data_IF_413556559919
#
_entry.id   IF_413556559919
#
_cell.length_a   1.000
_cell.length_b   1.000
_cell.length_c   1.000
_cell.angle_alpha   90.00
_cell.angle_beta   90.00
_cell.angle_gamma   90.00
#
_symmetry.space_group_name_H-M   'P 1'
#
loop_
_entity.id
_entity.type
_entity.pdbx_description
1 polymer ?
#
# COMPACT_ATOMS: atom_id res chain seq x y z
N UNK A 1 28.62 -8.57 -30.10
CA UNK A 1 27.97 -9.42 -30.02
C UNK A 1 26.65 -9.42 -29.51
N UNK A 2 25.56 -9.70 -30.29
CA UNK A 2 24.29 -9.97 -29.37
C UNK A 2 24.18 -11.19 -28.59
N UNK A 3 23.81 -10.63 -27.39
CA UNK A 3 23.72 -11.53 -26.32
C UNK A 3 22.50 -11.70 -26.74
N UNK A 4 22.00 -13.27 -27.09
CA UNK A 4 20.73 -13.97 -27.51
C UNK A 4 20.06 -14.69 -26.34
N UNK A 5 21.10 -14.60 -25.34
CA UNK A 5 20.41 -15.52 -24.19
C UNK A 5 20.00 -14.50 -22.81
N UNK A 6 19.04 -14.52 -22.29
CA UNK A 6 19.16 -13.20 -21.16
C UNK A 6 20.03 -14.18 -20.05
N UNK A 7 20.62 -12.93 -19.73
CA UNK A 7 22.06 -13.63 -18.40
C UNK A 7 20.99 -13.85 -17.28
N UNK A 8 21.35 -15.12 -16.70
CA UNK A 8 20.72 -15.15 -15.60
C UNK A 8 21.54 -15.75 -14.26
N UNK A 9 21.99 -15.17 -13.30
CA UNK A 9 22.30 -15.78 -11.88
C UNK A 9 21.29 -16.69 -11.27
N UNK A 10 21.90 -17.36 -10.52
CA UNK A 10 21.19 -18.28 -9.15
C UNK A 10 21.63 -18.07 -8.26
N UNK A 11 20.67 -18.13 -7.36
CA UNK A 11 21.08 -17.95 -6.09
C UNK A 11 19.92 -18.62 -4.97
N UNK A 12 20.61 -18.92 -3.70
CA UNK A 12 20.12 -20.23 -3.24
C UNK A 12 19.68 -19.56 -1.54
N UNK A 13 18.59 -18.98 -1.63
CA UNK A 13 17.62 -18.60 -0.10
C UNK A 13 16.96 -19.02 0.46
N UNK A 14 17.17 -19.83 2.15
CA UNK A 14 16.61 -20.28 2.70
C UNK A 14 15.98 -21.74 2.09
N UNK A 15 16.82 -22.16 1.47
CA UNK A 15 16.46 -23.74 0.38
C UNK A 15 15.97 -23.45 -1.04
N UNK A 16 15.38 -21.94 -1.17
CA UNK A 16 14.46 -21.36 -2.43
C UNK A 16 15.46 -21.46 -3.33
N UNK A 17 15.75 -21.76 -4.85
CA UNK A 17 15.81 -21.73 -5.77
C UNK A 17 15.83 -19.83 -6.28
N UNK A 18 16.60 -18.78 -6.56
CA UNK A 18 16.20 -17.72 -6.99
C UNK A 18 16.64 -17.88 -7.99
N UNK A 19 16.31 -17.53 -9.64
CA UNK A 19 16.70 -17.22 -10.57
C UNK A 19 16.39 -15.65 -11.23
N UNK A 20 17.75 -14.86 -11.17
CA UNK A 20 17.84 -13.39 -11.81
C UNK A 20 17.58 -13.27 -13.18
N UNK A 21 16.98 -12.91 -14.43
CA UNK A 21 16.68 -12.76 -15.05
C UNK A 21 16.87 -11.31 -16.13
N UNK A 22 17.71 -10.92 -16.54
CA UNK A 22 18.46 -9.76 -16.97
C UNK A 22 17.43 -9.54 -18.65
N UNK A 23 16.29 -8.69 -18.55
CA UNK A 23 15.49 -8.62 -19.94
C UNK A 23 15.18 -7.04 -20.22
N UNK A 24 15.07 -6.72 -21.21
CA UNK A 24 14.45 -5.13 -21.34
C UNK A 24 12.47 -5.46 -21.73
N UNK A 25 12.34 -6.36 -22.42
CA UNK A 25 10.96 -7.53 -22.74
C UNK A 25 10.64 -7.74 -22.22
N UNK A 26 9.66 -8.04 -21.13
CA UNK A 26 9.34 -9.38 -20.78
C UNK A 26 8.31 -10.74 -21.59
N UNK A 27 8.02 -10.18 -23.10
CA UNK A 27 7.39 -10.85 -23.82
C UNK A 27 8.54 -11.96 -24.25
N UNK A 28 9.65 -11.69 -24.18
CA UNK A 28 10.88 -12.42 -24.60
C UNK A 28 11.93 -13.22 -24.09
N UNK A 29 11.13 -12.77 -22.60
CA UNK A 29 11.75 -13.91 -21.03
C UNK A 29 11.09 -15.26 -21.51
N UNK A 30 11.74 -16.30 -21.28
CA UNK A 30 11.57 -17.92 -21.55
C UNK A 30 11.28 -18.23 -20.29
N UNK A 31 10.53 -18.49 -19.47
CA UNK A 31 10.43 -18.77 -18.42
C UNK A 31 10.39 -20.55 -18.15
N UNK A 32 10.17 -21.02 -19.54
CA UNK A 32 10.01 -22.75 -19.56
C UNK A 32 11.32 -23.19 -19.19
N UNK A 33 12.61 -22.13 -19.60
CA UNK A 33 13.92 -22.63 -19.02
C UNK A 33 14.16 -23.34 -17.85
N UNK A 34 13.36 -22.23 -17.12
CA UNK A 34 13.74 -22.21 -15.21
C UNK A 34 12.37 -23.35 -14.54
N UNK A 35 11.35 -23.81 -16.01
CA UNK A 35 10.40 -25.29 -15.37
C UNK A 35 9.62 -24.02 -15.06
N UNK A 36 9.30 -22.75 -15.29
CA UNK A 36 8.46 -22.13 -14.58
C UNK A 36 7.20 -22.10 -16.09
N UNK A 37 6.01 -22.90 -15.89
CA UNK A 37 5.16 -22.73 -17.16
C UNK A 37 3.73 -22.41 -16.78
N UNK A 38 3.50 -22.20 -15.29
CA UNK A 38 2.25 -21.14 -14.97
C UNK A 38 2.69 -20.49 -13.83
N UNK A 39 2.93 -18.91 -13.93
CA UNK A 39 3.43 -18.13 -12.84
C UNK A 39 2.26 -16.74 -13.29
N UNK A 40 2.14 -16.17 -11.30
CA UNK A 40 1.83 -14.97 -11.26
C UNK A 40 3.00 -14.24 -10.99
N UNK A 41 3.05 -13.25 -11.55
CA UNK A 41 3.57 -12.31 -11.89
C UNK A 41 3.68 -11.41 -11.32
N UNK A 42 4.42 -10.11 -10.24
CA UNK A 42 4.28 -9.31 -9.61
C UNK A 42 4.87 -8.10 -10.34
N UNK A 43 4.36 -6.88 -10.57
CA UNK A 43 5.12 -5.67 -11.28
C UNK A 43 5.68 -4.73 -10.65
N UNK A 44 6.66 -4.40 -9.78
CA UNK A 44 6.67 -3.70 -8.99
C UNK A 44 7.98 -2.56 -10.01
N UNK A 45 7.89 -2.91 -11.34
CA UNK A 45 8.56 -2.14 -12.09
C UNK A 45 8.51 -0.16 -12.32
N UNK A 46 7.10 -0.02 -11.83
CA UNK A 46 6.90 1.13 -12.16
C UNK A 46 6.66 1.65 -13.60
N UNK A 47 7.08 0.72 -14.80
CA UNK A 47 7.03 0.96 -16.21
C UNK A 47 5.29 1.42 -16.62
N UNK A 48 4.36 0.29 -15.50
CA UNK A 48 3.00 0.35 -16.52
C UNK A 48 2.02 0.15 -15.62
N UNK A 49 1.49 0.86 -15.55
CA UNK A 49 0.07 1.30 -14.27
C UNK A 49 -1.36 0.97 -15.24
N UNK A 50 -1.45 0.74 -16.30
CA UNK A 50 -2.75 0.31 -17.35
C UNK A 50 -3.16 -1.09 -18.03
N UNK A 51 -3.62 -1.37 -18.55
CA UNK A 51 -4.11 -2.70 -19.02
C UNK A 51 -3.58 -3.25 -20.29
N UNK A 52 -3.16 -1.81 -21.26
CA UNK A 52 -1.73 -2.37 -22.44
C UNK A 52 -0.56 -2.58 -22.07
N UNK A 53 0.05 -1.94 -20.85
CA UNK A 53 1.25 -1.85 -20.31
C UNK A 53 1.61 -3.31 -20.07
N UNK A 54 0.75 -3.54 -18.97
CA UNK A 54 0.83 -4.83 -18.35
C UNK A 54 0.25 -5.85 -19.08
N UNK A 55 -0.76 -5.97 -19.68
CA UNK A 55 -0.75 -6.80 -20.86
C UNK A 55 0.47 -7.41 -21.62
N UNK A 56 1.63 -6.79 -21.69
CA UNK A 56 2.76 -7.02 -22.35
C UNK A 56 3.69 -8.49 -21.30
N UNK A 57 3.15 -8.59 -19.80
CA UNK A 57 3.41 -9.73 -19.48
C UNK A 57 2.27 -10.87 -19.47
N UNK A 58 1.26 -10.73 -19.82
CA UNK A 58 0.23 -11.33 -19.90
C UNK A 58 0.17 -12.17 -21.63
N UNK A 59 1.26 -11.64 -22.88
CA UNK A 59 1.44 -12.36 -23.71
C UNK A 59 2.75 -13.32 -23.37
N UNK A 60 3.08 -13.41 -22.60
CA UNK A 60 3.86 -14.49 -22.02
C UNK A 60 3.43 -15.61 -21.62
N UNK A 61 3.46 -16.77 -22.54
CA UNK A 61 2.48 -18.27 -22.42
C UNK A 61 2.56 -18.52 -20.93
N UNK A 62 3.71 -18.38 -20.08
CA UNK A 62 3.91 -18.90 -18.86
C UNK A 62 3.55 -17.85 -17.98
N UNK A 63 3.18 -16.90 -18.26
CA UNK A 63 2.54 -15.81 -17.15
C UNK A 63 0.37 -16.02 -17.15
N UNK A 64 0.11 -16.66 -16.05
CA UNK A 64 -1.14 -16.63 -16.00
C UNK A 64 -1.99 -15.49 -15.51
N UNK A 65 -1.66 -14.80 -14.42
CA UNK A 65 -1.90 -13.33 -13.86
C UNK A 65 -0.69 -12.47 -13.75
N UNK A 66 -1.07 -10.72 -13.21
CA UNK A 66 0.02 -10.12 -13.20
C UNK A 66 -0.42 -9.32 -11.75
N UNK A 67 -0.15 -9.41 -10.91
CA UNK A 67 -0.51 -8.44 -9.71
C UNK A 67 0.32 -7.29 -10.07
N UNK A 68 0.00 -5.77 -9.95
CA UNK A 68 0.25 -4.69 -9.90
C UNK A 68 0.44 -3.72 -8.42
N UNK A 69 1.86 -3.65 -8.23
CA UNK A 69 2.13 -2.91 -6.97
C UNK A 69 2.07 -1.52 -6.70
N UNK A 70 1.31 -1.24 -7.66
CA UNK A 70 1.23 0.15 -7.47
C UNK A 70 -0.61 0.73 -7.63
N UNK A 71 -1.54 1.85 -7.79
CA UNK A 71 -2.49 2.17 -7.58
C UNK A 71 -2.47 1.84 -9.78
N UNK A 72 -2.95 0.80 -10.01
CA UNK A 72 -3.55 0.80 -11.58
C UNK A 72 -4.39 1.62 -12.09
N UNK A 73 -3.91 2.18 -13.23
CA UNK A 73 -5.47 2.72 -14.24
C UNK A 73 -6.10 2.06 -15.34
N UNK A 74 -7.33 3.06 -15.72
CA UNK A 74 -8.07 2.37 -16.03
C UNK A 74 -9.35 1.53 -15.84
N UNK A 75 -9.81 0.55 -16.06
CA UNK A 75 -10.52 -0.79 -15.67
C UNK A 75 -10.02 -1.82 -14.82
N UNK A 76 -8.59 -1.54 -14.49
CA UNK A 76 -7.75 -2.41 -13.70
C UNK A 76 -8.49 -2.40 -12.16
N UNK A 77 -9.25 -3.30 -11.26
CA UNK A 77 -9.29 -3.44 -10.32
C UNK A 77 -8.21 -3.55 -9.44
N UNK A 78 -8.69 -1.82 -8.25
CA UNK A 78 -7.26 -1.78 -7.14
C UNK A 78 -8.07 -2.33 -6.14
N UNK A 79 -7.28 -3.65 -6.08
CA UNK A 79 -8.04 -4.68 -4.20
C UNK A 79 -7.26 -4.19 -3.44
N UNK A 80 -7.79 -4.19 -2.42
CA UNK A 80 -7.15 -4.20 -1.06
C UNK A 80 -7.32 -5.72 -0.05
N UNK A 81 -7.06 -6.26 0.49
CA UNK A 81 -7.26 -7.83 1.00
C UNK A 81 -8.28 -7.40 2.22
N UNK A 82 -9.17 -8.23 2.63
CA UNK A 82 -10.03 -8.30 3.48
C UNK A 82 -10.97 -7.02 3.13
N UNK A 83 -10.58 -6.37 2.60
CA UNK A 83 -11.64 -5.34 2.06
C UNK A 83 -12.53 -5.11 0.97
N UNK A 84 -12.05 -5.45 0.02
CA UNK A 84 -12.66 -5.13 -1.66
C UNK A 84 -12.22 -6.32 -2.14
N UNK A 85 -11.61 -7.52 -1.92
CA UNK A 85 -11.31 -8.50 -2.75
C UNK A 85 -12.42 -9.46 -3.27
N UNK A 86 -14.03 -9.61 -2.63
CA UNK A 86 -15.12 -9.77 -3.33
C UNK A 86 -14.98 -9.37 -4.10
N UNK A 87 -15.21 -8.23 -4.67
CA UNK A 87 -14.87 -8.28 -5.99
C UNK A 87 -14.33 -8.74 -7.23
N UNK A 88 -13.33 -9.43 -6.79
CA UNK A 88 -12.24 -10.72 -7.42
C UNK A 88 -13.56 -11.68 -8.07
N UNK A 89 -13.38 -12.06 -9.16
CA UNK A 89 -14.84 -12.82 -9.90
C UNK A 89 -13.41 -13.98 -9.82
N UNK A 90 -12.39 -14.13 -10.02
CA UNK A 90 -11.21 -14.93 -9.95
C UNK A 90 -10.62 -15.28 -11.78
N UNK A 91 -11.34 -14.75 -12.57
CA UNK A 91 -10.47 -14.88 -14.08
C UNK A 91 -9.96 -13.64 -14.24
N UNK A 92 -9.63 -12.36 -13.20
CA UNK A 92 -9.23 -11.34 -13.62
C UNK A 92 -7.63 -11.79 -13.78
N UNK A 93 -7.23 -11.30 -15.48
CA UNK A 93 -5.72 -11.63 -15.51
C UNK A 93 -4.45 -10.99 -15.00
N UNK A 94 -5.04 -9.94 -14.43
CA UNK A 94 -4.30 -7.99 -13.91
C UNK A 94 -4.92 -7.39 -12.92
N UNK A 95 -4.66 -7.86 -11.92
CA UNK A 95 -5.28 -6.40 -10.85
C UNK A 95 -3.81 -6.15 -10.23
N UNK A 96 -4.48 -4.60 -9.74
CA UNK A 96 -3.62 -3.74 -8.83
C UNK A 96 -4.15 -3.90 -7.42
N UNK A 97 -2.78 -4.03 -6.75
CA UNK A 97 -2.81 -4.33 -5.27
C UNK A 97 -3.00 -2.83 -4.29
N UNK A 98 -3.34 -1.89 -5.51
CA UNK A 98 -3.22 -0.15 -4.86
C UNK A 98 -1.92 0.12 -4.18
N UNK A 99 -1.55 0.89 -3.18
CA UNK A 99 -0.71 1.12 -3.17
C UNK A 99 -0.72 1.06 -1.41
N UNK A 100 0.61 1.10 -0.61
CA UNK A 100 1.13 0.95 0.92
C UNK A 100 0.31 1.54 1.20
N UNK A 101 -0.03 2.72 1.30
CA UNK A 101 -1.01 3.93 1.54
C UNK A 101 -2.56 3.57 1.90
N UNK A 102 -3.14 3.48 0.83
CA UNK A 102 -4.00 2.75 0.57
C UNK A 102 -4.16 1.49 1.31
N UNK A 103 -3.88 0.74 1.73
CA UNK A 103 -3.76 -0.46 2.20
C UNK A 103 -3.74 -0.48 3.36
N UNK A 104 -3.09 0.65 4.33
CA UNK A 104 -2.87 0.91 5.50
C UNK A 104 -4.16 2.03 5.98
N UNK A 105 -4.71 2.38 5.45
CA UNK A 105 -6.19 3.62 5.48
C UNK A 105 -7.28 2.98 5.74
N UNK A 106 -7.32 2.01 4.48
CA UNK A 106 -9.06 1.64 4.18
C UNK A 106 -9.53 0.58 5.29
N UNK A 107 -8.47 0.09 5.79
CA UNK A 107 -9.19 -0.54 6.68
C UNK A 107 -9.73 -0.47 8.47
N UNK A 108 -9.08 1.05 8.52
CA UNK A 108 -9.27 1.64 9.43
C UNK A 108 -10.55 2.29 9.51
N UNK A 109 -10.84 3.36 7.89
CA UNK A 109 -11.94 4.09 7.48
C UNK A 109 -13.18 3.28 7.29
N UNK A 110 -12.83 1.94 6.71
CA UNK A 110 -14.24 0.98 6.69
C UNK A 110 -14.69 0.72 8.03
N UNK A 111 -13.80 0.08 8.89
CA UNK A 111 -14.33 0.14 10.14
C UNK A 111 -15.21 1.18 10.84
N UNK A 112 -14.58 2.63 11.21
CA UNK A 112 -14.94 3.77 11.54
C UNK A 112 -16.12 3.93 10.76
N UNK A 113 -16.42 3.94 9.56
CA UNK A 113 -17.67 4.18 8.81
C UNK A 113 -18.47 3.04 9.39
N UNK A 114 -18.41 2.11 9.10
CA UNK A 114 -19.59 1.21 9.55
C UNK A 114 -20.42 1.50 10.82
N UNK A 115 -19.18 1.91 11.35
CA UNK A 115 -19.83 1.56 12.96
C UNK A 115 -20.34 3.47 13.21
N UNK A 116 -19.59 4.40 12.79
CA UNK A 116 -20.09 5.79 13.38
C UNK A 116 -20.76 6.99 12.19
N UNK A 117 -20.40 6.39 11.17
CA UNK A 117 -20.41 7.09 9.63
C UNK A 117 -19.34 8.55 9.56
N UNK A 118 -18.91 8.16 9.20
CA UNK A 118 -18.10 9.34 8.51
C UNK A 118 -18.41 10.61 7.52
N UNK A 119 -18.26 11.84 7.68
CA UNK A 119 -19.46 12.47 7.14
C UNK A 119 -17.96 13.31 6.53
N UNK A 120 -17.09 14.27 6.89
CA UNK A 120 -15.97 14.19 5.94
C UNK A 120 -14.53 14.13 6.84
N UNK A 121 -13.43 14.56 6.14
CA UNK A 121 -12.35 13.93 7.08
C UNK A 121 -11.52 14.32 6.43
N UNK A 122 -9.61 14.81 6.73
CA UNK A 122 -8.78 14.80 6.13
C UNK A 122 -7.46 13.78 7.29
N UNK A 123 -7.22 13.05 5.44
CA UNK A 123 -5.90 12.09 5.82
C UNK A 123 -4.40 12.44 5.47
N UNK A 124 -3.75 12.93 6.14
CA UNK A 124 -2.16 13.33 6.36
C UNK A 124 -1.22 12.13 6.59
N UNK A 125 -0.50 11.97 5.66
CA UNK A 125 0.62 10.55 5.66
C UNK A 125 2.11 11.35 5.84
N UNK A 126 2.27 10.89 7.42
CA UNK A 126 3.86 11.22 7.46
C UNK A 126 4.53 10.26 6.81
N UNK A 127 5.10 10.43 5.49
CA UNK A 127 5.65 9.10 4.47
C UNK A 127 6.76 8.83 4.58
N UNK A 128 7.79 7.62 4.64
CA UNK A 128 9.18 7.70 4.70
C UNK A 128 9.28 7.79 3.39
N UNK A 129 10.63 8.33 2.72
CA UNK A 129 11.24 8.59 1.05
C UNK A 129 11.11 7.38 1.10
N UNK A 130 10.99 7.44 -0.63
CA UNK A 130 10.96 6.09 -1.78
C UNK A 130 11.65 6.18 -2.52
N UNK A 131 12.30 5.24 -3.38
CA UNK A 131 12.67 5.74 -4.82
C UNK A 131 12.41 7.28 -5.65
N UNK A 132 11.37 6.80 -5.88
CA UNK A 132 10.40 8.60 -6.72
C UNK A 132 10.88 9.68 -6.36
N UNK A 133 11.87 10.03 -4.75
CA UNK A 133 12.31 11.36 -4.88
C UNK A 133 13.70 10.92 -4.95
N UNK A 134 14.58 12.17 -5.26
CA UNK A 134 16.09 12.33 -5.74
C UNK A 134 16.83 12.22 -4.10
N UNK A 135 17.85 11.86 -4.02
CA UNK A 135 18.78 11.67 -3.09
C UNK A 135 19.19 12.96 -2.81
N UNK A 136 19.70 13.74 -3.69
CA UNK A 136 20.53 14.95 -3.67
C UNK A 136 19.41 16.23 -4.74
N UNK A 137 19.37 16.93 -4.37
CA UNK A 137 18.83 18.25 -5.24
C UNK A 137 19.12 17.49 -6.88
N UNK A 138 17.85 17.81 -7.56
CA UNK A 138 18.08 17.79 -8.65
C UNK A 138 16.77 17.20 -9.32
N UNK A 139 16.23 17.76 -10.67
CA UNK A 139 15.42 17.58 -11.65
C UNK A 139 14.42 16.55 -11.52
N UNK A 140 13.24 17.05 -10.91
CA UNK A 140 11.81 15.74 -11.02
C UNK A 140 10.23 16.54 -11.23
N UNK A 141 9.66 15.71 -11.88
CA UNK A 141 8.15 15.83 -12.45
C UNK A 141 7.94 16.86 -11.44
N UNK A 142 7.84 16.69 -10.14
CA UNK A 142 6.99 17.39 -9.17
C UNK A 142 7.98 17.93 -8.53
N UNK A 143 7.97 19.22 -8.62
CA UNK A 143 9.43 19.89 -7.56
C UNK A 143 9.76 19.56 -6.81
N UNK A 144 8.71 19.62 -5.48
CA UNK A 144 9.18 19.45 -4.19
C UNK A 144 9.96 18.08 -4.15
N UNK A 145 9.76 17.13 -4.62
CA UNK A 145 10.69 15.75 -4.79
C UNK A 145 11.55 15.64 -5.09
N UNK A 146 12.12 17.04 -5.99
CA UNK A 146 13.32 16.88 -6.65
C UNK A 146 14.52 17.32 -5.21
N UNK A 147 13.77 17.54 -3.95
CA UNK A 147 14.60 18.13 -3.05
C UNK A 147 15.35 16.94 -2.80
N UNK A 148 16.83 17.03 -2.01
CA UNK A 148 17.22 15.81 -1.29
C UNK A 148 16.74 15.42 -0.51
N UNK A 149 15.99 13.68 -0.35
CA UNK A 149 15.26 13.29 0.37
C UNK A 149 15.67 13.09 2.00
N UNK A 150 16.96 12.91 2.02
CA UNK A 150 17.01 12.68 3.13
C UNK A 150 17.44 13.85 4.26
N UNK A 151 17.37 15.35 3.74
CA UNK A 151 17.66 16.09 4.15
C UNK A 151 16.22 17.03 4.28
N UNK A 152 15.21 17.05 3.92
CA UNK A 152 14.44 17.59 3.47
C UNK A 152 12.82 16.99 4.14
N UNK A 153 11.68 17.72 4.69
CA UNK A 153 10.57 17.61 4.65
C UNK A 153 9.98 17.91 3.74
N UNK A 154 9.11 17.06 2.53
CA UNK A 154 8.66 17.38 1.42
C UNK A 154 7.23 17.17 1.72
N UNK A 155 6.25 18.71 1.52
CA UNK A 155 4.81 18.63 1.24
C UNK A 155 4.81 18.12 -0.15
N UNK A 156 3.83 16.77 -0.40
CA UNK A 156 3.43 16.43 -1.62
C UNK A 156 1.98 16.29 -1.83
N UNK A 157 1.64 15.99 -3.30
CA UNK A 157 0.12 15.52 -3.47
C UNK A 157 0.19 14.36 -3.04
N UNK A 158 -1.09 13.49 -2.85
CA UNK A 158 -1.57 12.05 -2.84
C UNK A 158 -2.71 11.36 -3.47
N UNK A 159 -2.68 10.57 -4.23
CA UNK A 159 -3.65 9.92 -5.04
C UNK A 159 -4.51 9.33 -3.30
N UNK A 160 -4.27 9.10 -2.46
CA UNK A 160 -4.96 8.47 -1.07
C UNK A 160 -6.28 8.61 -1.11
N UNK A 161 -6.93 10.10 -0.95
CA UNK A 161 -8.28 9.77 -0.77
C UNK A 161 -9.24 9.37 -2.20
N UNK A 162 -8.40 9.96 -3.37
CA UNK A 162 -9.15 9.15 -4.82
C UNK A 162 -9.17 7.21 -4.63
N UNK A 163 -8.10 7.34 -4.34
CA UNK A 163 -7.84 5.52 -4.14
C UNK A 163 -9.05 4.92 -2.95
N UNK A 164 -9.16 5.52 -1.61
CA UNK A 164 -10.05 5.31 -0.84
C UNK A 164 -11.39 5.19 -1.30
N UNK A 165 -12.13 6.08 -1.90
CA UNK A 165 -12.97 6.16 -2.70
C UNK A 165 -13.20 5.38 -3.84
N UNK A 166 -12.30 4.31 -4.62
CA UNK A 166 -12.40 3.04 -5.64
C UNK A 166 -12.15 2.13 -4.91
N UNK A 167 -12.23 1.85 -3.90
CA UNK A 167 -11.97 0.64 -2.92
C UNK A 167 -13.18 0.44 -1.87
N UNK A 168 -13.51 1.87 -1.30
CA UNK A 168 -15.37 2.13 -0.51
C UNK A 168 -15.86 3.44 -1.19
N UNK A 169 -16.56 2.98 -1.84
CA UNK A 169 -17.23 4.19 -3.12
C UNK A 169 -18.39 5.04 -1.82
N UNK A 170 -18.14 4.42 -1.12
CA UNK A 170 -19.29 5.57 0.51
C UNK A 170 -18.64 6.69 0.64
N UNK A 171 -17.20 6.80 0.62
CA UNK A 171 -16.39 7.81 1.41
C UNK A 171 -16.17 8.59 0.09
N UNK A 172 -16.60 8.43 -1.37
CA UNK A 172 -16.63 9.21 -2.38
C UNK A 172 -17.08 10.97 -2.00
N UNK A 173 -15.92 11.76 -2.23
CA UNK A 173 -16.13 12.79 -1.84
C UNK A 173 -16.17 13.77 -0.65
N UNK A 174 -15.95 12.66 0.48
CA UNK A 174 -15.73 13.17 1.88
C UNK A 174 -14.37 13.93 2.61
N UNK A 175 -13.48 13.01 2.04
CA UNK A 175 -12.12 13.03 2.44
C UNK A 175 -11.26 13.61 0.85
N UNK A 176 -10.04 14.14 2.11
CA UNK A 176 -9.18 15.06 2.03
C UNK A 176 -7.43 14.11 1.62
N UNK A 177 -6.75 14.59 1.02
CA UNK A 177 -5.63 13.93 1.69
C UNK A 177 -5.04 14.49 1.05
N UNK A 178 -2.99 14.48 1.72
CA UNK A 178 -1.95 15.16 1.53
C UNK A 178 -0.67 14.40 2.10
N UNK A 179 0.47 14.43 1.61
CA UNK A 179 1.68 13.60 1.99
C UNK A 179 2.95 14.69 2.60
N UNK A 180 3.44 14.44 3.66
CA UNK A 180 4.42 14.73 3.83
C UNK A 180 5.91 13.81 3.70
N UNK A 181 6.68 13.99 3.10
CA UNK A 181 7.94 13.05 3.25
C UNK A 181 8.74 13.21 4.05
N UNK A 182 9.23 12.58 4.77
CA UNK A 182 10.22 12.62 5.97
C UNK A 182 11.59 11.71 6.00
N UNK A 183 12.40 12.14 6.21
CA UNK A 183 14.00 11.99 5.85
C UNK A 183 14.15 10.35 7.05
N UNK A 184 13.47 9.73 6.53
CA UNK A 184 13.63 8.19 7.43
C UNK A 184 12.95 7.00 6.36
N UNK A 185 14.39 6.00 6.85
CA UNK A 185 14.29 5.10 5.57
C UNK A 185 12.72 4.00 5.22
N UNK A 186 12.33 3.83 6.87
CA UNK A 186 11.18 2.94 6.22
C UNK A 186 10.03 3.35 7.73
N UNK A 187 8.94 3.07 7.48
CA UNK A 187 7.67 3.18 8.65
C UNK A 187 7.10 4.70 8.83
N UNK A 188 5.31 4.47 8.12
CA UNK A 188 5.03 5.92 8.01
C UNK A 188 4.21 6.10 8.73
N UNK A 189 3.09 6.79 8.99
CA UNK A 189 2.29 7.45 9.44
C UNK A 189 1.12 7.79 8.73
N UNK A 190 -0.01 7.65 9.36
CA UNK A 190 -1.12 8.23 8.83
C UNK A 190 -1.77 8.62 9.44
N UNK A 191 -2.33 10.07 9.88
CA UNK A 191 -2.68 10.63 10.87
C UNK A 191 -4.44 10.99 9.69
N UNK A 192 -5.52 10.41 10.49
CA UNK A 192 -7.08 10.58 9.78
C UNK A 192 -7.57 11.63 10.92
N UNK A 193 -8.14 13.31 10.56
CA UNK A 193 -8.87 13.87 11.18
C UNK A 193 -10.30 13.55 10.30
N UNK A 194 -11.43 13.04 11.17
CA UNK A 194 -12.46 12.72 10.81
C UNK A 194 -13.43 13.53 11.80
N UNK A 195 -14.68 14.00 10.87
CA UNK A 195 -15.63 14.15 11.38
C UNK A 195 -16.99 13.27 11.12
N UNK A 196 -17.75 12.22 12.57
CA UNK A 196 -18.56 11.01 12.45
C UNK A 196 -19.88 11.86 12.48
N UNK A 197 -20.53 11.13 12.01
CA UNK A 197 -22.33 10.90 12.33
C UNK A 197 -22.43 11.34 13.86
N UNK A 198 -21.95 10.52 14.28
CA UNK A 198 -21.87 10.01 15.69
C UNK A 198 -21.02 10.77 16.53
N UNK A 199 -21.15 11.00 18.36
CA UNK A 199 -19.93 10.87 18.91
C UNK A 199 -19.77 9.78 19.56
N UNK A 200 -18.29 9.43 20.11
CA UNK A 200 -17.96 8.74 20.12
C UNK A 200 -16.44 8.82 20.92
N UNK A 201 -16.16 8.25 22.09
CA UNK A 201 -15.33 8.13 22.99
C UNK A 201 -13.86 7.49 22.82
N UNK A 202 -12.54 8.07 23.22
CA UNK A 202 -11.37 7.28 23.04
C UNK A 202 -11.25 5.57 23.30
N UNK A 203 -12.23 5.90 24.42
CA UNK A 203 -12.26 3.98 24.92
C UNK A 203 -12.72 3.48 24.03
N UNK A 204 -14.21 3.56 23.41
CA UNK A 204 -14.86 3.01 22.42
C UNK A 204 -14.55 3.07 21.19
N UNK A 205 -13.13 3.82 20.74
CA UNK A 205 -13.13 3.54 19.64
C UNK A 205 -11.56 2.56 19.58
N UNK A 206 -10.91 2.88 21.22
CA UNK A 206 -9.98 1.59 21.13
C UNK A 206 -10.47 0.30 21.57
N UNK A 207 -11.87 0.14 21.69
CA UNK A 207 -12.31 -0.84 21.66
C UNK A 207 -12.96 -1.59 20.56
N UNK A 208 -13.18 -0.63 19.29
CA UNK A 208 -13.41 -1.32 18.49
C UNK A 208 -12.56 -1.51 17.72
N UNK A 209 -11.13 -0.51 17.76
CA UNK A 209 -10.18 -1.11 16.79
C UNK A 209 -9.66 -2.66 17.79
N UNK A 210 -9.55 -2.87 19.17
CA UNK A 210 -8.67 -3.84 19.51
C UNK A 210 -9.50 -5.46 19.61
N UNK A 211 -11.29 -5.08 19.30
CA UNK A 211 -11.95 -6.10 18.50
C UNK A 211 -11.50 -6.80 16.93
N UNK A 212 -11.27 -5.40 16.35
CA UNK A 212 -11.17 -5.63 14.75
C UNK A 212 -9.61 -6.65 14.54
N UNK A 213 -8.62 -6.33 15.56
CA UNK A 213 -7.34 -6.68 15.57
C UNK A 213 -7.08 -8.10 15.93
N UNK A 214 -8.39 -8.42 16.85
CA UNK A 214 -8.45 -9.44 17.87
C UNK A 214 -8.79 -10.67 17.00
N UNK A 215 -10.37 -10.36 17.27
CA UNK A 215 -11.65 -11.38 17.12
C UNK A 215 -12.41 -10.55 15.68
N UNK A 216 -12.06 -10.57 14.67
CA UNK A 216 -12.65 -10.25 13.91
C UNK A 216 -11.55 -10.68 12.63
N UNK A 217 -12.58 -10.48 11.28
CA UNK A 217 -11.73 -11.08 10.03
C UNK A 217 -10.15 -10.00 9.34
N UNK A 218 -10.33 -8.70 10.26
CA UNK A 218 -9.38 -7.53 9.89
C UNK A 218 -8.23 -8.14 10.57
N UNK A 219 -8.57 -9.47 11.40
CA UNK A 219 -7.14 -9.78 12.68
C UNK A 219 -5.95 -10.29 11.87
N UNK A 220 -5.30 -10.36 10.39
CA UNK A 220 -4.18 -10.27 9.37
C UNK A 220 -3.73 -9.13 9.28
N UNK A 221 -5.16 -8.34 8.75
CA UNK A 221 -4.77 -6.47 8.28
C UNK A 221 -4.54 -5.49 9.76
N UNK A 222 -5.08 -5.16 10.59
CA UNK A 222 -5.19 -4.82 11.63
C UNK A 222 -4.23 -5.10 12.60
N UNK A 223 -3.36 -4.54 13.51
CA UNK A 223 -2.61 -4.22 14.44
C UNK A 223 -3.24 -3.39 15.36
N UNK A 224 -2.99 -4.29 16.82
CA UNK A 224 -3.35 -2.66 17.88
C UNK A 224 -2.03 -2.58 18.59
N UNK A 225 -1.48 -1.24 18.80
CA UNK A 225 -0.61 -0.61 19.91
C UNK A 225 -1.44 -0.12 21.06
N UNK A 226 -0.78 -0.38 21.96
CA UNK A 226 -1.34 0.59 23.57
C UNK A 226 0.18 0.92 23.90
N UNK A 227 1.18 1.20 23.47
CA UNK A 227 2.26 1.13 23.90
C UNK A 227 2.58 3.10 23.81
N UNK A 228 3.04 3.68 25.14
CA UNK A 228 3.26 4.50 25.37
C UNK A 228 4.61 5.73 24.91
N UNK A 229 5.53 4.81 24.49
CA UNK A 229 6.72 4.71 23.82
C UNK A 229 6.80 4.37 22.38
N UNK A 230 6.09 3.97 21.82
CA UNK A 230 5.83 3.39 20.43
C UNK A 230 6.63 4.53 19.38
N UNK A 231 7.66 4.17 18.51
CA UNK A 231 7.86 4.69 17.42
C UNK A 231 8.26 4.52 16.25
N UNK A 232 8.34 5.06 14.85
CA UNK A 232 8.10 4.35 14.00
C UNK A 232 9.46 2.82 13.78
N UNK A 233 10.82 2.80 14.52
CA UNK A 233 11.06 2.41 14.54
C UNK A 233 10.94 0.53 15.08
N UNK A 234 9.59 0.54 16.16
CA UNK A 234 9.27 -0.58 16.49
C UNK A 234 8.14 -1.30 15.63
N UNK A 235 8.02 -0.27 14.63
CA UNK A 235 7.44 -1.14 13.47
C UNK A 235 7.75 -1.72 12.11
N UNK A 236 9.16 -1.57 12.33
CA UNK A 236 9.92 -1.91 11.26
C UNK A 236 9.74 -3.61 10.68
N UNK A 237 9.25 -4.44 9.84
CA UNK A 237 9.13 -5.80 10.02
C UNK A 237 7.45 -6.16 10.05
N UNK A 238 6.76 -5.10 10.36
CA UNK A 238 5.66 -5.53 10.85
C UNK A 238 4.41 -5.87 9.91
N UNK A 239 3.74 -6.91 9.93
CA UNK A 239 3.55 -7.96 8.50
C UNK A 239 2.03 -7.37 8.73
N UNK A 240 1.32 -6.27 9.32
CA UNK A 240 0.27 -5.83 8.88
C UNK A 240 -0.07 -4.68 7.86
N UNK A 241 -1.56 -4.54 7.47
CA UNK A 241 -1.32 -3.49 6.65
C UNK A 241 -1.68 -2.02 7.31
N UNK A 242 -1.81 -2.16 9.05
CA UNK A 242 -1.86 -0.88 9.97
C UNK A 242 -1.21 -1.76 11.21
N UNK A 243 -0.86 -0.67 12.33
CA UNK A 243 -1.02 -0.43 13.85
C UNK A 243 -1.99 0.01 14.53
N UNK A 244 -2.85 0.37 14.30
CA UNK A 244 -3.88 1.33 15.33
C UNK A 244 -3.20 1.79 16.68
N UNK A 245 -2.80 3.08 16.60
CA UNK A 245 -2.27 3.69 17.77
C UNK A 245 -3.28 4.10 18.93
N UNK A 246 -3.59 3.28 20.21
CA UNK A 246 -4.29 3.76 21.09
C UNK A 246 -4.50 4.54 21.89
N UNK A 247 -2.97 5.20 22.51
CA UNK A 247 -2.40 5.92 23.21
C UNK A 247 -2.59 7.53 22.42
N UNK A 248 -2.01 7.44 21.05
CA UNK A 248 -2.20 9.09 20.31
C UNK A 248 -3.51 9.25 20.03
N UNK A 249 -4.86 8.22 20.33
CA UNK A 249 -6.20 8.18 19.55
C UNK A 249 -6.62 9.81 20.58
N UNK A 250 -7.46 10.67 19.33
CA UNK A 250 -7.77 11.98 19.97
C UNK A 250 -9.55 11.86 19.85
N UNK A 251 -10.33 12.23 20.65
CA UNK A 251 -11.94 12.53 20.45
C UNK A 251 -11.75 13.39 21.30
N UNK A 252 -13.19 14.26 19.85
CA UNK A 252 -13.70 15.88 20.84
C UNK A 252 -15.61 15.46 20.52
N UNK A 253 -15.62 15.23 20.68
CA UNK A 253 -17.54 14.53 20.31
C UNK A 253 -17.33 14.16 19.07
N UNK A 254 -17.86 14.26 17.88
CA UNK A 254 -17.95 13.92 16.80
C UNK A 254 -16.76 14.25 16.27
N UNK A 255 -15.58 14.69 16.58
CA UNK A 255 -14.29 15.38 15.67
C UNK A 255 -13.24 14.32 16.23
N UNK A 256 -12.68 13.27 15.40
CA UNK A 256 -11.90 12.22 16.02
C UNK A 256 -10.66 12.08 15.50
N UNK A 257 -9.57 11.97 15.87
CA UNK A 257 -8.27 11.98 14.99
C UNK A 257 -7.53 10.94 15.89
N UNK A 258 -7.56 9.62 14.66
CA UNK A 258 -6.64 8.59 14.72
C UNK A 258 -5.27 8.36 14.11
N UNK A 259 -4.46 7.49 14.79
CA UNK A 259 -2.68 7.69 14.13
C UNK A 259 -2.84 5.95 13.68
N UNK A 260 -2.33 5.77 12.37
CA UNK A 260 -2.02 4.36 12.46
C UNK A 260 -0.48 4.38 11.88
N UNK A 261 -0.11 3.31 12.62
CA UNK A 261 1.58 3.37 11.86
C UNK A 261 1.25 2.34 11.02
N UNK A 262 2.53 2.00 9.87
CA UNK A 262 2.69 0.73 8.32
C UNK A 262 3.77 0.79 7.83
N UNK A 263 4.31 0.04 8.20
CA UNK A 263 5.67 -0.70 6.85
C UNK A 263 5.50 -0.91 5.83
N UNK A 264 5.48 0.64 4.82
CA UNK A 264 5.02 0.87 3.80
C UNK A 264 5.47 -0.11 2.89
N UNK A 265 6.93 -1.27 2.94
CA UNK A 265 7.76 -1.87 2.18
C UNK A 265 7.26 -3.22 2.91
N UNK A 266 7.46 -3.88 4.09
CA UNK A 266 7.56 -5.26 4.58
C UNK A 266 5.84 -5.36 4.62
N UNK A 267 5.09 -4.60 5.04
CA UNK A 267 3.57 -5.08 5.34
C UNK A 267 2.98 -4.28 4.34
N UNK A 268 3.15 -3.94 3.50
CA UNK A 268 2.44 -3.53 2.25
C UNK A 268 2.86 -4.95 1.08
N UNK A 269 4.18 -5.41 1.45
CA UNK A 269 4.25 -6.80 0.31
C UNK A 269 3.52 -7.88 1.11
N UNK A 270 3.67 -8.04 2.29
CA UNK A 270 2.96 -9.11 2.95
C UNK A 270 1.17 -8.94 2.43
N UNK A 271 0.46 -7.85 2.19
CA UNK A 271 -0.87 -8.10 1.66
C UNK A 271 -0.71 -8.16 0.32
N UNK A 272 0.14 -7.89 -0.48
CA UNK A 272 0.25 -8.40 -2.15
C UNK A 272 0.56 -9.61 -2.03
N UNK A 273 1.08 -11.01 -1.43
CA UNK A 273 1.06 -12.23 -1.37
C UNK A 273 0.02 -12.77 -0.86
#
# INVERSE_FOLDING_TARGET
HERSSAASDVYKRQGNEIFIIYSNDPRKVNYKQFGIKKATLIDNTGAWTDEEGLNQHIKNPSVERAILTAPAKGKIKNIVYGINDERLKGDEKIVGAASCTTNAITPPLKLIDEAFKIQSGHIETIHAYTNDQNLVDNYHKSDRRGRGAALNLVITDTGAAKAVSDVIPELKGKLTANAIRVPIPNVSLAIMNLNLKKSVGVEELNDLFKQAAFHSNLRTIIDYSNSIDGVSSDFYSNEFACVYDAQATISNFNCVTIYVWYDNEYGYSRQVV
#
